data_IF_278026938307
#
_entry.id   IF_278026938307
#
_cell.length_a   1.000
_cell.length_b   1.000
_cell.length_c   1.000
_cell.angle_alpha   90.00
_cell.angle_beta   90.00
_cell.angle_gamma   90.00
#
_symmetry.space_group_name_H-M   'P 1'
#
loop_
_entity.id
_entity.type
_entity.pdbx_description
1 polymer ?
#
# COMPACT_ATOMS: atom_id res chain seq x y z
N UNK A 1 10.98 20.17 -10.30
CA UNK A 1 9.67 20.27 -10.97
C UNK A 1 9.30 19.10 -11.26
N UNK A 2 10.33 17.85 -11.93
CA UNK A 2 9.70 16.86 -12.56
C UNK A 2 9.36 16.03 -11.31
N UNK A 3 10.60 16.05 -10.40
CA UNK A 3 10.08 15.12 -9.61
C UNK A 3 8.77 15.14 -8.58
N UNK A 4 8.73 16.69 -8.43
CA UNK A 4 7.29 16.73 -7.46
C UNK A 4 6.09 16.43 -8.48
N UNK A 5 6.11 16.65 -9.59
CA UNK A 5 5.07 15.93 -10.74
C UNK A 5 4.70 14.62 -10.64
N UNK A 6 6.20 13.60 -10.69
CA UNK A 6 6.06 12.50 -10.23
C UNK A 6 5.19 12.04 -9.20
N UNK A 7 5.62 12.57 -8.19
CA UNK A 7 5.17 12.30 -6.49
C UNK A 7 4.08 12.46 -6.90
N UNK A 8 3.38 13.54 -7.17
CA UNK A 8 1.85 13.94 -7.17
C UNK A 8 0.90 12.58 -7.70
N UNK A 9 2.14 12.49 -9.07
CA UNK A 9 1.04 11.02 -9.80
C UNK A 9 1.14 10.04 -9.23
N UNK A 10 2.40 9.27 -8.51
CA UNK A 10 2.29 8.72 -7.84
C UNK A 10 1.73 7.86 -7.06
N UNK A 11 1.52 9.85 -5.79
CA UNK A 11 0.25 9.32 -4.65
C UNK A 11 -1.14 8.85 -5.26
N UNK A 12 -1.58 10.16 -6.82
CA UNK A 12 -2.66 9.80 -7.09
C UNK A 12 -2.82 8.04 -7.44
N UNK A 13 -1.93 7.85 -8.09
CA UNK A 13 -2.26 6.44 -8.62
C UNK A 13 -2.44 5.25 -7.65
N UNK A 14 -1.31 5.78 -6.63
CA UNK A 14 -1.22 4.57 -5.20
C UNK A 14 -2.70 5.14 -4.49
N UNK A 15 -3.52 5.94 -4.45
CA UNK A 15 -4.73 6.35 -4.12
C UNK A 15 -5.97 5.57 -4.75
N UNK A 16 -5.91 5.52 -6.14
CA UNK A 16 -6.96 4.73 -6.99
C UNK A 16 -6.98 3.05 -7.33
N UNK A 17 -5.48 2.84 -7.00
CA UNK A 17 -5.40 1.67 -6.59
C UNK A 17 -5.77 1.09 -5.32
N UNK A 18 -5.44 1.53 -3.67
CA UNK A 18 -6.01 0.86 -2.84
C UNK A 18 -7.43 1.29 -2.61
N UNK A 19 -7.38 2.44 -2.76
CA UNK A 19 -8.93 2.58 -2.21
C UNK A 19 -9.93 1.94 -2.85
N UNK A 20 -10.61 1.74 -3.91
CA UNK A 20 -11.44 0.86 -4.70
C UNK A 20 -10.94 -0.73 -4.00
N UNK A 21 -10.11 -0.97 -3.46
CA UNK A 21 -9.85 -2.36 -2.77
C UNK A 21 -10.27 -2.50 -1.43
N UNK A 22 -9.97 -1.44 -0.91
CA UNK A 22 -10.27 -1.01 0.42
C UNK A 22 -11.90 -1.19 0.66
N UNK A 23 -12.52 -0.15 0.25
CA UNK A 23 -13.63 0.15 -0.05
C UNK A 23 -14.95 -1.25 -0.78
N UNK A 24 -14.12 -1.98 -1.21
CA UNK A 24 -14.64 -3.64 -2.05
C UNK A 24 -14.80 -4.53 -0.51
N UNK A 25 -13.82 -4.63 0.38
CA UNK A 25 -13.65 -5.64 0.62
C UNK A 25 -12.47 -5.12 2.11
N UNK A 26 -12.88 -4.46 3.05
CA UNK A 26 -11.48 -4.03 4.11
C UNK A 26 -10.90 -5.40 5.11
N UNK A 27 -11.42 -6.26 4.82
CA UNK A 27 -11.02 -7.58 5.30
C UNK A 27 -9.96 -8.31 4.84
N UNK A 28 -10.00 -7.48 3.51
CA UNK A 28 -8.56 -8.30 2.60
C UNK A 28 -7.15 -7.65 2.77
N UNK A 29 -7.35 -6.76 3.75
CA UNK A 29 -5.88 -6.16 4.51
C UNK A 29 -5.84 -5.94 6.18
N UNK A 30 -6.33 -7.32 6.22
CA UNK A 30 -6.45 -7.27 7.88
C UNK A 30 -4.53 -8.26 8.16
N UNK A 31 -4.10 -8.97 7.15
CA UNK A 31 -3.27 -9.23 7.11
C UNK A 31 -1.61 -8.22 7.48
N UNK A 32 -2.51 -6.86 7.04
CA UNK A 32 -1.56 -5.94 7.33
C UNK A 32 -1.56 -5.08 8.77
N UNK A 33 -2.47 -5.49 9.87
CA UNK A 33 -2.86 -4.74 10.78
C UNK A 33 -2.08 -5.90 11.96
N UNK A 34 -1.71 -5.63 13.34
CA UNK A 34 -1.05 -6.00 14.30
C UNK A 34 -1.70 -7.11 14.91
N UNK A 35 -1.03 -8.54 15.25
CA UNK A 35 -1.46 -9.60 15.63
C UNK A 35 -2.74 -9.67 16.79
N UNK A 36 -2.70 -8.71 17.53
CA UNK A 36 -3.64 -8.16 18.40
C UNK A 36 -5.36 -8.12 17.64
N UNK A 37 -5.30 -7.15 16.54
CA UNK A 37 -5.97 -7.07 15.75
C UNK A 37 -6.79 -8.44 15.18
N UNK A 38 -5.86 -9.09 14.43
CA UNK A 38 -6.19 -10.40 13.58
C UNK A 38 -7.03 -11.44 14.66
N UNK A 39 -6.35 -11.31 15.68
CA UNK A 39 -6.72 -12.47 16.79
C UNK A 39 -8.13 -12.11 17.31
N UNK A 40 -8.24 -10.95 17.16
CA UNK A 40 -9.82 -10.14 17.66
C UNK A 40 -10.83 -10.58 16.38
N UNK A 41 -10.41 -10.37 14.91
CA UNK A 41 -11.32 -10.71 14.67
C UNK A 41 -11.76 -11.81 14.12
N UNK A 42 -10.82 -13.09 14.19
CA UNK A 42 -10.60 -14.04 14.05
C UNK A 42 -11.50 -14.85 15.28
N UNK A 43 -11.65 -14.54 16.42
CA UNK A 43 -12.31 -15.12 17.25
C UNK A 43 -13.56 -14.64 16.74
N UNK A 44 -14.13 -13.77 16.36
CA UNK A 44 -15.66 -13.67 15.21
C UNK A 44 -16.33 -15.20 14.21
N UNK A 45 -17.38 -15.45 14.40
CA UNK A 45 -17.64 -16.84 13.99
C UNK A 45 -17.68 -16.75 12.47
N UNK A 46 -18.16 -15.27 11.66
CA UNK A 46 -17.80 -15.14 10.36
C UNK A 46 -16.90 -14.61 9.99
N UNK A 47 -15.65 -14.78 10.33
CA UNK A 47 -14.56 -14.91 9.33
C UNK A 47 -13.19 -15.56 9.82
N UNK A 48 -13.65 -16.22 10.86
CA UNK A 48 -12.78 -17.75 11.14
C UNK A 48 -11.58 -18.41 10.11
N UNK A 49 -12.68 -18.82 8.91
CA UNK A 49 -12.14 -18.90 7.77
C UNK A 49 -11.42 -18.32 7.04
N UNK A 50 -11.50 -17.06 6.93
CA UNK A 50 -11.10 -16.08 6.07
C UNK A 50 -9.41 -15.13 5.95
N UNK A 51 -9.41 -15.24 7.59
CA UNK A 51 -8.33 -15.32 7.69
C UNK A 51 -7.02 -16.14 7.38
N UNK A 52 -7.48 -17.33 7.72
CA UNK A 52 -6.55 -18.91 6.93
C UNK A 52 -6.45 -18.78 5.58
N UNK A 53 -7.27 -18.27 4.78
CA UNK A 53 -7.30 -18.18 3.46
C UNK A 53 -6.21 -16.95 2.75
N UNK A 54 -6.58 -15.90 3.53
CA UNK A 54 -6.09 -14.63 3.10
C UNK A 54 -4.49 -14.94 3.71
N UNK A 55 -3.68 -15.76 4.34
CA UNK A 55 -2.85 -15.75 5.05
C UNK A 55 -1.68 -15.98 3.58
N UNK A 56 -2.32 -17.62 3.55
CA UNK A 56 -1.46 -18.19 1.96
C UNK A 56 -1.74 -17.19 1.06
N UNK A 57 -2.05 -16.53 0.76
CA UNK A 57 -2.22 -15.10 -0.45
C UNK A 57 -1.89 -14.17 -0.54
N UNK A 58 -1.99 -13.68 1.12
CA UNK A 58 -1.00 -12.54 1.46
C UNK A 58 0.49 -12.46 0.88
N UNK A 59 0.97 -13.63 1.32
CA UNK A 59 2.76 -13.84 0.82
C UNK A 59 2.88 -14.20 -0.65
N UNK A 60 2.11 -14.61 -1.21
CA UNK A 60 1.98 -14.83 -3.00
C UNK A 60 1.72 -13.13 -3.54
N UNK A 61 0.99 -12.35 -2.77
CA UNK A 61 0.65 -11.19 -3.39
C UNK A 61 1.39 -10.53 -2.96
N UNK A 62 2.23 -10.48 -1.87
CA UNK A 62 3.51 -9.36 -1.36
C UNK A 62 5.00 -10.17 -2.19
N UNK A 63 4.71 -11.12 -2.66
CA UNK A 63 6.07 -11.56 -3.69
C UNK A 63 6.07 -11.08 -5.16
N UNK A 64 5.42 -11.04 -5.96
CA UNK A 64 4.40 -10.26 -6.77
C UNK A 64 4.51 -8.70 -6.33
N UNK A 65 3.78 -8.13 -5.61
CA UNK A 65 3.92 -6.75 -5.12
C UNK A 65 5.31 -6.10 -4.98
N UNK A 66 6.66 -6.87 -4.60
CA UNK A 66 7.83 -6.64 -4.78
C UNK A 66 8.59 -6.68 -6.04
N UNK A 67 8.44 -7.46 -6.80
CA UNK A 67 9.00 -7.84 -7.98
C UNK A 67 8.07 -6.32 -9.07
N UNK A 68 6.90 -6.06 -8.99
CA UNK A 68 6.14 -4.72 -9.75
C UNK A 68 6.66 -4.01 -8.96
N UNK A 69 6.71 -3.85 -8.07
CA UNK A 69 7.50 -2.02 -7.34
C UNK A 69 8.93 -2.05 -7.72
N UNK A 70 10.09 -3.29 -7.79
CA UNK A 70 11.37 -3.54 -8.16
C UNK A 70 11.36 -2.69 -9.85
N UNK A 71 10.06 -3.21 -10.76
CA UNK A 71 10.31 -3.15 -12.22
C UNK A 71 10.04 -1.21 -12.03
N UNK A 72 8.79 -1.49 -11.79
CA UNK A 72 7.99 -0.20 -11.71
C UNK A 72 9.25 0.97 -11.37
N UNK A 73 9.94 0.96 -10.18
CA UNK A 73 10.86 1.39 -9.84
C UNK A 73 12.02 2.13 -10.41
N UNK A 74 12.51 0.58 -11.32
CA UNK A 74 13.83 0.58 -11.94
C UNK A 74 13.04 1.15 -13.27
N UNK A 75 11.86 1.24 -14.03
CA UNK A 75 11.80 2.40 -14.90
C UNK A 75 11.83 3.39 -14.52
N UNK A 76 11.41 4.15 -13.66
CA UNK A 76 11.24 5.40 -13.51
C UNK A 76 13.05 5.65 -13.04
N UNK A 77 13.65 4.70 -12.46
CA UNK A 77 15.52 5.73 -12.46
C UNK A 77 15.57 5.48 -14.09
N UNK A 78 15.22 4.62 -14.50
CA UNK A 78 15.86 4.55 -16.03
C UNK A 78 15.37 6.16 -16.55
N UNK A 79 14.41 6.22 -16.67
CA UNK A 79 13.78 7.55 -17.45
C UNK A 79 13.98 8.71 -16.68
N UNK A 80 14.46 8.99 -15.72
CA UNK A 80 15.02 10.00 -14.74
C UNK A 80 16.11 10.34 -15.30
N UNK A 81 16.62 10.02 -16.26
CA UNK A 81 18.45 10.59 -17.22
C UNK A 81 19.34 10.47 -16.42
N UNK A 82 19.31 10.24 -14.67
CA UNK A 82 20.44 10.14 -13.86
C UNK A 82 21.59 9.33 -15.07
N UNK A 83 22.43 10.01 -14.76
CA UNK A 83 23.83 9.76 -14.94
C UNK A 83 24.43 8.71 -14.03
N UNK A 84 24.37 8.66 -12.64
CA UNK A 84 24.75 7.73 -11.44
C UNK A 84 24.12 7.16 -10.85
N UNK A 85 24.57 5.98 -10.16
CA UNK A 85 23.64 5.18 -9.16
C UNK A 85 23.21 6.30 -8.09
N UNK A 86 23.81 7.09 -7.43
CA UNK A 86 23.44 7.93 -6.38
C UNK A 86 22.34 8.47 -6.53
N UNK A 87 22.57 9.19 -7.34
CA UNK A 87 21.47 10.45 -8.27
C UNK A 87 20.14 9.67 -8.44
N UNK A 88 20.29 7.99 -9.20
CA UNK A 88 19.07 7.45 -9.43
C UNK A 88 18.44 6.72 -8.07
N UNK A 89 19.20 6.18 -7.26
CA UNK A 89 18.79 6.13 -6.10
C UNK A 89 18.16 6.86 -5.05
N UNK A 90 18.63 8.54 -4.61
CA UNK A 90 18.18 9.43 -4.41
C UNK A 90 16.89 9.96 -4.96
N UNK A 91 16.67 9.81 -6.15
CA UNK A 91 15.62 10.02 -6.88
C UNK A 91 14.44 8.95 -6.64
N UNK A 92 14.37 7.81 -6.60
CA UNK A 92 13.32 6.75 -6.55
C UNK A 92 13.15 6.76 -5.13
N UNK A 93 14.29 6.78 -3.90
CA UNK A 93 13.78 6.93 -2.53
C UNK A 93 13.16 8.02 -2.03
N UNK A 94 13.52 9.19 -2.87
CA UNK A 94 12.27 10.52 -2.14
C UNK A 94 10.97 10.61 -3.05
N UNK A 95 11.04 10.02 -4.28
CA UNK A 95 9.40 9.28 -4.51
C UNK A 95 8.75 8.57 -3.39
N UNK A 96 9.44 7.28 -3.19
CA UNK A 96 8.73 5.85 -2.32
C UNK A 96 8.30 6.69 -1.36
N UNK A 97 9.56 7.74 -0.88
CA UNK A 97 9.32 8.08 1.08
C UNK A 97 8.25 8.49 0.65
N UNK A 98 7.95 10.25 -0.45
CA UNK A 98 6.95 10.56 -0.46
C UNK A 98 5.72 10.30 -0.67
N UNK A 99 5.45 9.41 -1.31
CA UNK A 99 4.24 8.15 -1.19
C UNK A 99 3.45 7.52 0.08
N UNK A 100 4.92 7.22 0.74
CA UNK A 100 4.48 6.57 2.21
C UNK A 100 3.89 7.46 3.12
N UNK A 101 4.71 8.83 3.25
CA UNK A 101 4.14 9.98 4.30
C UNK A 101 2.69 10.28 3.79
N UNK A 102 2.21 10.72 2.34
CA UNK A 102 1.05 10.63 1.80
C UNK A 102 0.20 9.84 2.46
N UNK A 103 0.52 8.44 2.41
CA UNK A 103 -0.42 7.28 2.80
C UNK A 103 -0.58 7.07 3.92
N UNK A 104 0.51 7.68 4.96
CA UNK A 104 0.09 7.92 6.19
C UNK A 104 -0.71 8.59 7.24
N UNK A 105 -0.57 10.29 6.11
CA UNK A 105 -1.26 11.47 6.35
C UNK A 105 -3.01 11.33 5.80
N UNK A 106 -2.38 11.20 4.88
CA UNK A 106 -4.09 11.44 3.81
C UNK A 106 -5.41 10.05 3.86
N UNK A 107 -4.38 8.60 3.68
CA UNK A 107 -5.27 7.61 3.71
C UNK A 107 -5.20 7.24 5.29
N UNK A 108 -4.30 6.97 6.02
CA UNK A 108 -4.34 6.31 7.36
C UNK A 108 -5.40 7.64 8.15
N UNK A 109 -4.49 8.48 8.78
CA UNK A 109 -5.46 9.77 9.50
C UNK A 109 -6.44 10.49 9.26
N UNK A 110 -6.08 10.58 7.49
CA UNK A 110 -7.27 11.83 6.71
C UNK A 110 -8.97 10.53 6.58
N UNK A 111 -8.24 9.94 5.96
CA UNK A 111 -9.35 8.70 5.74
C UNK A 111 -10.00 7.36 6.64
N UNK A 112 -9.08 6.51 6.77
CA UNK A 112 -9.34 5.64 7.32
C UNK A 112 -9.89 5.74 8.81
N UNK A 113 -9.45 7.06 9.57
CA UNK A 113 -9.93 7.44 10.97
C UNK A 113 -11.37 7.75 10.61
N UNK A 114 -12.09 8.79 8.93
CA UNK A 114 -13.43 9.03 9.69
C UNK A 114 -13.97 8.44 9.04
N UNK A 115 -13.76 7.13 7.78
CA UNK A 115 -14.39 6.32 6.92
C UNK A 115 -15.15 5.43 7.55
N UNK A 116 -16.47 5.27 7.56
CA UNK A 116 -17.16 4.01 8.42
C UNK A 116 -17.19 2.85 7.28
N UNK A 117 -17.04 2.82 6.39
CA UNK A 117 -16.81 1.59 5.03
C UNK A 117 -15.69 0.95 5.46
N UNK A 118 -14.48 1.82 5.89
CA UNK A 118 -13.11 0.88 6.15
C UNK A 118 -13.23 0.08 7.23
N UNK A 119 -14.12 0.40 8.03
CA UNK A 119 -14.21 -0.45 9.81
C UNK A 119 -14.72 -2.15 9.12
N UNK A 120 -14.19 -2.59 9.90
CA UNK A 120 -14.09 -3.87 10.23
C UNK A 120 -15.52 -4.28 10.70
N UNK A 121 -16.59 -4.85 10.22
CA UNK A 121 -17.77 -4.64 11.35
C UNK A 121 -17.61 -5.89 12.14
N UNK A 122 -17.75 -5.77 13.52
CA UNK A 122 -17.40 -6.81 14.74
C UNK A 122 -16.82 -6.35 15.85
#
# INVERSE_FOLDING_TARGET
MILFVESVIACVIFTLIILPSLYKNPIKHIMSYPKEIRERVEKLPQYKEVIQAEEKRHLTIKLIAILLFAIALATVAYFSGAKTFTSAYFHVFVLFFVVNVYDMLVLDIGLFCHSKKTRIPG
#
